data_IF_777657737510
#
_entry.id   IF_777657737510
#
_cell.length_a   1.000
_cell.length_b   1.000
_cell.length_c   1.000
_cell.angle_alpha   90.00
_cell.angle_beta   90.00
_cell.angle_gamma   90.00
#
_symmetry.space_group_name_H-M   'P 1'
#
loop_
_entity.id
_entity.type
_entity.pdbx_description
1 polymer ?
#
# COMPACT_ATOMS: atom_id res chain seq x y z
N UNK A 1 -21.05 3.68 17.81
CA UNK A 1 -19.97 4.06 16.23
C UNK A 1 -18.88 3.72 16.11
N UNK A 2 -18.57 2.36 15.87
CA UNK A 2 -17.24 1.93 16.09
C UNK A 2 -15.70 2.68 14.91
N UNK A 3 -14.88 2.69 15.95
CA UNK A 3 -13.72 3.64 15.95
C UNK A 3 -12.88 3.21 14.71
N UNK A 4 -12.92 4.35 13.72
CA UNK A 4 -11.94 4.81 12.84
C UNK A 4 -10.77 4.98 13.37
N UNK A 5 -9.86 3.70 14.01
CA UNK A 5 -8.55 4.16 14.31
C UNK A 5 -7.64 3.23 13.85
N UNK A 6 -7.75 3.68 12.33
CA UNK A 6 -6.63 2.53 11.77
C UNK A 6 -5.85 3.63 11.95
N UNK A 7 -4.73 3.34 12.69
CA UNK A 7 -3.00 4.10 13.07
C UNK A 7 -2.54 4.33 11.79
N UNK A 8 -1.90 5.66 12.10
CA UNK A 8 -0.48 6.10 11.49
C UNK A 8 0.32 4.33 11.38
N UNK A 9 0.79 3.54 12.61
CA UNK A 9 1.29 1.80 12.05
C UNK A 9 0.58 1.17 11.08
N UNK A 10 -0.54 1.71 11.10
CA UNK A 10 -1.18 0.55 10.12
C UNK A 10 -1.46 1.26 8.41
N UNK A 11 -0.94 2.12 8.22
CA UNK A 11 -0.82 2.55 7.35
C UNK A 11 0.99 2.60 6.88
N UNK A 12 1.67 2.94 7.59
CA UNK A 12 3.14 2.69 7.80
C UNK A 12 3.41 1.02 7.35
N UNK A 13 2.39 0.12 8.21
CA UNK A 13 2.86 -1.20 7.78
C UNK A 13 3.01 -1.60 6.47
N UNK A 14 1.33 -1.30 6.13
CA UNK A 14 0.99 -1.22 4.89
C UNK A 14 1.95 -1.23 3.38
N UNK A 15 2.42 0.36 3.74
CA UNK A 15 3.52 1.19 2.97
C UNK A 15 4.75 0.11 3.13
N UNK A 16 4.89 -0.76 4.48
CA UNK A 16 6.36 -1.59 4.35
C UNK A 16 6.20 -2.80 3.52
N UNK A 17 4.48 -3.36 3.63
CA UNK A 17 4.34 -4.40 3.02
C UNK A 17 4.66 -4.29 1.13
N UNK A 18 4.43 -3.05 0.87
CA UNK A 18 4.37 -2.65 -0.67
C UNK A 18 5.94 -2.30 -1.37
N UNK A 19 6.66 -1.79 -0.36
CA UNK A 19 7.60 -2.37 -0.09
C UNK A 19 8.44 -3.22 -0.40
N UNK A 20 7.79 -4.30 0.45
CA UNK A 20 8.93 -5.17 0.34
C UNK A 20 8.09 -6.10 -1.04
N UNK A 21 7.18 -6.19 -1.12
CA UNK A 21 6.43 -6.68 -2.47
C UNK A 21 7.09 -6.45 -3.85
N UNK A 22 7.70 -4.79 -3.89
CA UNK A 22 7.96 -3.93 -4.98
C UNK A 22 9.47 -4.32 -5.02
N UNK A 23 9.56 -5.72 -5.18
CA UNK A 23 10.73 -5.97 -5.52
C UNK A 23 12.16 -5.32 -6.60
N UNK A 24 13.57 -5.36 -5.68
CA UNK A 24 14.28 -4.55 -7.21
C UNK A 24 13.93 -5.08 -8.16
N UNK A 25 13.54 -6.08 -9.33
CA UNK A 25 12.88 -6.24 -10.24
C UNK A 25 11.68 -5.70 -10.55
N UNK A 26 11.00 -4.77 -10.10
CA UNK A 26 9.90 -3.97 -10.75
C UNK A 26 8.54 -4.79 -10.71
N UNK A 27 8.70 -5.83 -9.84
CA UNK A 27 7.52 -6.78 -9.94
C UNK A 27 6.34 -6.19 -9.02
N UNK A 28 5.13 -5.75 -10.17
CA UNK A 28 3.78 -4.83 -9.26
C UNK A 28 3.37 -5.79 -8.18
N UNK A 29 3.14 -5.45 -7.59
CA UNK A 29 2.36 -6.03 -6.01
C UNK A 29 0.59 -5.95 -6.41
N UNK A 30 -0.60 -6.71 -6.03
CA UNK A 30 -1.50 -6.29 -6.48
C UNK A 30 -2.18 -5.87 -5.21
N UNK A 31 -3.28 -5.40 -5.15
CA UNK A 31 -4.39 -4.50 -4.16
C UNK A 31 -4.55 -5.71 -3.30
N UNK A 32 -5.54 -7.22 -3.56
CA UNK A 32 -5.83 -8.20 -3.54
C UNK A 32 -4.56 -8.99 -2.36
N UNK A 33 -3.26 -8.53 -3.24
CA UNK A 33 -2.20 -9.50 -2.10
C UNK A 33 -1.54 -8.48 -0.92
N UNK A 34 -1.89 -7.58 -1.35
CA UNK A 34 -1.67 -6.63 0.06
C UNK A 34 -2.47 -6.54 1.36
N UNK A 35 -4.19 -6.85 0.82
CA UNK A 35 -4.83 -7.06 1.61
C UNK A 35 -4.73 -8.75 2.53
N UNK A 36 -4.38 -9.62 2.01
CA UNK A 36 -3.95 -10.22 2.09
C UNK A 36 -2.90 -11.16 3.18
N UNK A 37 -2.05 -10.46 3.33
CA UNK A 37 -0.71 -10.04 3.33
C UNK A 37 -0.78 -8.91 5.01
N UNK A 38 -1.66 -8.17 4.65
CA UNK A 38 -1.62 -7.38 5.91
C UNK A 38 -3.03 -7.62 6.61
N UNK A 39 -3.72 -8.82 6.44
CA UNK A 39 -4.90 -9.42 7.16
C UNK A 39 -5.75 -7.99 7.34
N UNK A 40 -6.00 -7.24 6.34
CA UNK A 40 -6.75 -6.31 6.09
C UNK A 40 -8.09 -6.69 5.03
N UNK A 41 -9.47 -6.21 5.15
CA UNK A 41 -10.43 -6.49 4.50
C UNK A 41 -9.94 -5.95 3.04
N UNK A 42 -10.06 -6.13 2.26
CA UNK A 42 -9.91 -5.72 0.76
C UNK A 42 -10.20 -4.23 0.36
N UNK A 43 -11.85 -3.60 0.83
CA UNK A 43 -12.39 -2.94 0.13
C UNK A 43 -11.19 -1.64 1.34
N UNK A 44 -10.87 -2.27 2.87
CA UNK A 44 -10.39 -0.99 3.52
C UNK A 44 -8.68 -1.01 2.73
N UNK A 45 -8.25 -2.08 2.80
CA UNK A 45 -6.47 -1.90 2.15
C UNK A 45 -6.80 -1.31 0.42
N UNK A 46 -7.70 -1.11 -0.04
CA UNK A 46 -7.85 -0.25 -1.35
C UNK A 46 -7.87 0.79 -1.29
N UNK A 47 -8.92 1.45 0.08
CA UNK A 47 -8.87 2.73 0.69
C UNK A 47 -7.51 3.08 1.27
N UNK A 48 -6.51 2.49 1.82
CA UNK A 48 -5.29 2.87 2.17
C UNK A 48 -4.52 3.22 1.21
N UNK A 49 -4.69 2.60 0.41
CA UNK A 49 -3.44 2.54 -1.18
C UNK A 49 -3.96 3.66 -2.02
N UNK A 50 -5.42 3.87 -1.96
CA UNK A 50 -5.70 4.75 -2.58
C UNK A 50 -4.98 6.51 -1.76
N UNK A 51 -5.26 6.87 -0.43
CA UNK A 51 -4.52 7.53 0.19
C UNK A 51 -3.17 7.65 0.14
N UNK A 52 -2.65 6.45 0.02
CA UNK A 52 -1.22 6.74 -0.01
C UNK A 52 -0.80 7.18 -1.33
N UNK A 53 -1.75 6.66 -2.50
CA UNK A 53 -1.14 7.21 -3.77
C UNK A 53 -1.79 8.65 -3.91
N UNK A 54 -2.54 9.41 -3.35
CA UNK A 54 -3.18 10.98 -3.13
C UNK A 54 -1.76 11.31 -2.80
N UNK A 55 -1.32 11.29 -1.75
CA UNK A 55 0.09 11.32 -0.92
C UNK A 55 1.25 11.05 -1.61
N UNK A 56 1.22 10.60 -2.88
CA UNK A 56 2.30 10.64 -3.67
C UNK A 56 3.27 9.61 -3.23
N UNK A 57 3.15 8.59 -2.46
CA UNK A 57 3.48 7.22 -1.37
C UNK A 57 4.02 6.36 -2.15
N UNK A 58 2.59 6.47 -2.99
CA UNK A 58 2.21 4.22 -3.90
C UNK A 58 2.16 4.80 -5.21
N UNK A 59 2.04 4.27 -6.47
CA UNK A 59 1.58 4.18 -7.96
C UNK A 59 0.97 3.69 -8.38
N UNK A 60 -0.37 3.20 -8.66
CA UNK A 60 -1.61 2.95 -8.82
C UNK A 60 -1.10 2.47 -10.49
N UNK A 61 -0.65 1.79 -10.80
CA UNK A 61 -0.58 0.88 -12.48
C UNK A 61 -1.74 0.01 -12.36
N UNK A 62 -2.68 0.56 -13.65
CA UNK A 62 -3.76 -0.70 -13.64
C UNK A 62 -3.40 -1.58 -14.74
N UNK A 63 -4.25 -2.49 -14.11
CA UNK A 63 -3.81 -4.24 -14.78
C UNK A 63 -5.39 -4.91 -14.81
N UNK A 64 -6.55 -4.50 -15.79
CA UNK A 64 -7.71 -5.47 -15.66
C UNK A 64 -8.49 -4.86 -14.45
N UNK A 65 -9.90 -4.56 -14.63
CA UNK A 65 -11.09 -4.56 -13.96
C UNK A 65 -11.50 -4.77 -12.80
N UNK A 66 -10.41 -5.87 -11.94
CA UNK A 66 -10.46 -6.49 -11.13
C UNK A 66 -9.62 -5.98 -9.99
N UNK A 67 -8.25 -6.09 -10.26
CA UNK A 67 -7.05 -6.23 -9.49
C UNK A 67 -6.31 -4.49 -9.84
N UNK A 68 -5.72 -4.17 -9.01
CA UNK A 68 -4.95 -3.03 -8.98
C UNK A 68 -3.71 -3.21 -8.67
N UNK A 69 -2.88 -3.20 -9.40
CA UNK A 69 -0.97 -3.08 -9.42
C UNK A 69 -0.60 -1.83 -8.92
N UNK A 70 0.30 -2.30 -7.49
CA UNK A 70 0.54 -0.66 -7.06
C UNK A 70 2.25 -1.32 -6.73
N UNK A 71 2.99 0.35 -6.91
CA UNK A 71 4.09 0.20 -7.26
C UNK A 71 4.76 1.57 -5.80
N UNK A 72 5.41 1.16 -4.59
CA UNK A 72 6.21 2.17 -3.99
C UNK A 72 6.53 3.19 -4.88
N UNK A 73 6.74 4.50 -4.55
CA UNK A 73 7.02 5.29 -5.06
C UNK A 73 8.82 5.69 -4.50
N UNK A 74 9.73 6.73 -4.95
CA UNK A 74 10.67 7.09 -4.31
C UNK A 74 10.42 7.55 -2.99
N UNK A 75 9.76 8.84 -3.29
CA UNK A 75 8.75 8.95 -2.16
C UNK A 75 8.17 8.51 -0.86
N UNK A 76 7.68 7.65 -0.99
CA UNK A 76 7.24 6.30 -0.40
C UNK A 76 8.04 5.33 0.58
N UNK A 77 9.38 5.08 -0.19
CA UNK A 77 10.64 4.51 0.46
C UNK A 77 11.39 5.42 1.37
N UNK A 78 11.46 6.72 0.87
CA UNK A 78 11.66 7.90 1.78
C UNK A 78 11.32 7.61 3.63
N UNK A 79 9.96 8.03 3.49
CA UNK A 79 9.22 8.08 4.10
C UNK A 79 9.40 6.49 5.55
N UNK A 80 9.59 5.36 4.48
CA UNK A 80 10.45 4.37 5.61
C UNK A 80 11.15 4.30 5.96
N UNK A 81 12.38 4.71 5.56
CA UNK A 81 13.92 4.73 5.99
C UNK A 81 14.02 6.33 7.32
N UNK A 82 12.68 7.31 7.03
CA UNK A 82 13.02 8.17 8.58
C UNK A 82 12.78 7.49 9.34
N UNK A 83 11.35 6.83 9.30
CA UNK A 83 10.69 5.54 11.04
C UNK A 83 11.48 4.72 11.08
N UNK A 84 12.82 4.44 10.69
CA UNK A 84 13.55 3.23 11.35
C UNK A 84 14.83 3.60 12.17
#
# INVERSE_FOLDING_TARGET
MEHDTYTEETLLNLLRVIAQATDPKGKLVTTKAIAEQTGLPLELATRFIFGLADAEAVELESCGRRDTSVRITRFGQEILQMES
#
